data_IF_523399440574
#
_entry.id   IF_523399440574
#
_cell.length_a   1.000
_cell.length_b   1.000
_cell.length_c   1.000
_cell.angle_alpha   90.00
_cell.angle_beta   90.00
_cell.angle_gamma   90.00
#
_symmetry.space_group_name_H-M   'P 1'
#
loop_
_entity.id
_entity.type
_entity.pdbx_description
1 polymer ?
#
# COMPACT_ATOMS: atom_id res chain seq x y z
N UNK A 1 -5.66 6.07 17.94
CA UNK A 1 -4.56 6.13 16.54
C UNK A 1 -4.75 5.46 15.51
N UNK A 2 -4.51 4.17 15.22
CA UNK A 2 -4.72 3.04 13.80
C UNK A 2 -6.24 3.04 13.37
N UNK A 3 -7.21 2.90 14.46
CA UNK A 3 -8.83 2.51 14.30
C UNK A 3 -8.89 4.20 13.59
N UNK A 4 -8.53 4.82 13.54
CA UNK A 4 -8.74 6.49 13.07
C UNK A 4 -9.08 5.87 11.41
N UNK A 5 -8.06 5.57 11.18
CA UNK A 5 -7.48 4.54 9.47
C UNK A 5 -7.63 3.68 9.08
N UNK A 6 -7.53 2.63 10.21
CA UNK A 6 -7.98 1.07 9.61
C UNK A 6 -9.62 0.58 10.17
N UNK A 7 -10.70 0.66 8.84
CA UNK A 7 -11.63 -0.09 9.05
C UNK A 7 -12.11 -0.60 8.34
N UNK A 8 -13.53 -1.80 7.84
CA UNK A 8 -13.64 -2.75 7.07
C UNK A 8 -13.30 -1.74 5.62
N UNK A 9 -13.74 -0.09 5.29
CA UNK A 9 -13.43 -0.04 4.19
C UNK A 9 -11.83 0.07 3.75
N UNK A 10 -11.19 0.08 4.74
CA UNK A 10 -9.34 -0.01 4.48
C UNK A 10 -8.68 -1.27 4.26
N UNK A 11 -9.30 -1.96 5.01
CA UNK A 11 -9.15 -3.32 5.66
C UNK A 11 -9.13 -4.45 4.09
N UNK A 12 -7.87 -4.96 3.50
CA UNK A 12 -8.76 -6.26 2.34
C UNK A 12 -8.33 -7.06 2.90
N UNK A 13 -8.80 -8.49 2.85
CA UNK A 13 -8.80 -9.79 2.37
C UNK A 13 -8.71 -10.62 1.86
N UNK A 14 -7.34 -11.23 1.10
CA UNK A 14 -7.21 -12.35 0.55
C UNK A 14 -6.75 -13.81 0.42
N UNK A 15 -6.97 -14.07 -0.25
CA UNK A 15 -6.15 -15.55 -0.03
C UNK A 15 -4.74 -15.68 -0.30
N UNK A 16 -4.47 -14.59 -1.71
CA UNK A 16 -2.93 -14.65 -2.36
C UNK A 16 -3.39 -13.78 -2.77
N UNK A 17 -2.40 -13.62 -3.81
CA UNK A 17 -1.71 -12.28 -5.15
C UNK A 17 -0.83 -13.22 -6.03
N UNK A 18 -0.96 -12.87 -7.17
CA UNK A 18 -0.23 -13.09 -8.00
C UNK A 18 1.35 -13.08 -7.79
N UNK A 19 1.41 -11.56 -7.60
CA UNK A 19 2.65 -10.79 -7.73
C UNK A 19 2.67 -10.12 -7.00
N UNK A 20 3.97 -9.00 -6.51
CA UNK A 20 4.25 -7.93 -5.48
C UNK A 20 3.39 -6.67 -6.07
N UNK A 21 3.64 -6.31 -7.12
CA UNK A 21 2.98 -4.77 -7.45
C UNK A 21 1.71 -5.28 -7.32
N UNK A 22 0.74 -6.45 -7.43
CA UNK A 22 -0.54 -6.75 -7.41
C UNK A 22 -0.86 -6.49 -5.86
N UNK A 23 -0.37 -6.88 -5.27
CA UNK A 23 -0.40 -6.19 -3.48
C UNK A 23 0.27 -5.34 -3.24
N UNK A 24 0.88 -4.44 -3.81
CA UNK A 24 0.28 -3.07 -3.80
C UNK A 24 -0.87 -2.30 -4.24
N UNK A 25 -1.40 -2.94 -5.93
CA UNK A 25 -2.18 -1.76 -6.35
C UNK A 25 -3.38 -2.66 -5.62
N UNK A 26 -4.03 -3.75 -5.07
CA UNK A 26 -5.17 -4.38 -4.05
C UNK A 26 -4.70 -3.54 -2.75
N UNK A 27 -3.25 -3.21 -2.16
CA UNK A 27 -4.03 -2.53 -0.79
C UNK A 27 -3.99 -1.55 -0.89
N UNK A 28 -3.17 -0.39 -2.12
CA UNK A 28 -3.66 1.54 -2.17
C UNK A 28 -4.97 1.17 -2.80
N UNK A 29 -5.37 0.76 -3.15
CA UNK A 29 -6.88 0.89 -3.74
C UNK A 29 -7.72 1.37 -2.95
N UNK A 30 -7.78 0.92 -1.40
CA UNK A 30 -9.16 1.89 -0.95
C UNK A 30 -8.55 3.61 -0.94
N UNK A 31 -7.22 3.58 -0.61
CA UNK A 31 -6.75 5.19 -0.32
C UNK A 31 -6.89 5.60 -2.23
N UNK A 32 -6.63 5.18 -2.90
CA UNK A 32 -6.87 5.56 -3.92
C UNK A 32 -8.60 5.98 -4.49
N UNK A 33 -9.74 5.17 -4.55
CA UNK A 33 -10.94 5.20 -4.46
C UNK A 33 -11.58 6.64 -3.22
N UNK A 34 -11.01 6.85 -2.10
CA UNK A 34 -11.03 7.73 -0.90
C UNK A 34 -10.54 8.84 -1.46
N UNK A 35 -9.24 8.70 -2.64
CA UNK A 35 -8.58 10.05 -3.35
C UNK A 35 -7.80 10.88 -2.03
N UNK A 36 -7.14 9.69 -0.91
CA UNK A 36 -5.77 10.07 -0.14
C UNK A 36 -4.85 9.91 -1.08
N UNK A 37 -4.51 8.81 -1.58
CA UNK A 37 -3.66 9.27 -2.65
C UNK A 37 -4.13 9.37 -4.22
N UNK A 38 -2.98 9.43 -5.00
CA UNK A 38 -3.03 9.32 -6.47
C UNK A 38 -2.42 8.22 -7.11
N UNK A 39 -2.83 8.10 -8.14
CA UNK A 39 -2.21 6.71 -9.16
C UNK A 39 -0.68 6.77 -9.11
N UNK A 40 -0.23 7.94 -9.06
CA UNK A 40 0.95 7.93 -9.35
C UNK A 40 1.94 7.38 -7.85
N UNK A 41 1.22 7.69 -7.13
CA UNK A 41 2.18 6.83 -5.65
C UNK A 41 2.56 5.65 -5.94
N UNK A 42 1.30 4.75 -6.26
CA UNK A 42 1.72 3.16 -6.61
C UNK A 42 2.90 3.21 -7.35
N UNK A 43 2.68 3.93 -8.18
CA UNK A 43 3.85 3.78 -9.57
C UNK A 43 5.56 4.03 -8.67
N UNK A 44 4.75 5.42 -8.09
CA UNK A 44 6.48 5.51 -7.31
C UNK A 44 7.13 4.89 -6.49
N UNK A 45 6.22 3.80 -5.48
CA UNK A 45 6.48 3.24 -4.60
C UNK A 45 7.01 1.68 -5.43
N UNK A 46 6.47 1.01 -6.87
CA UNK A 46 6.91 0.42 -7.69
C UNK A 46 8.44 0.65 -8.32
N UNK A 47 8.31 2.06 -8.85
CA UNK A 47 9.56 2.26 -9.21
C UNK A 47 11.27 2.46 -8.33
N UNK A 48 10.81 3.19 -7.23
CA UNK A 48 11.47 2.61 -6.03
C UNK A 48 12.01 1.46 -5.38
N UNK A 49 11.13 0.56 -5.62
CA UNK A 49 11.38 -1.36 -5.64
C UNK A 49 12.21 -1.35 -6.36
N UNK A 50 11.85 -1.11 -7.68
CA UNK A 50 13.29 -1.62 -8.69
C UNK A 50 14.67 -0.97 -8.58
N UNK A 51 14.54 0.43 -8.07
CA UNK A 51 15.86 0.80 -7.71
C UNK A 51 16.73 0.64 -6.59
N UNK A 52 15.91 0.17 -5.21
CA UNK A 52 17.10 0.17 -4.47
C UNK A 52 16.40 -0.86 -3.36
N UNK A 53 15.40 -2.28 -4.21
CA UNK A 53 14.98 -3.21 -3.70
C UNK A 53 14.07 -2.89 -2.51
N UNK A 54 13.29 -3.73 -2.17
CA UNK A 54 12.17 -4.11 -1.05
C UNK A 54 12.50 -3.10 0.29
N UNK A 55 12.78 -1.57 -0.02
CA UNK A 55 13.02 -1.21 1.00
C UNK A 55 12.27 -0.58 2.19
N UNK A 56 10.78 -0.97 1.80
CA UNK A 56 9.63 -1.15 2.59
C UNK A 56 9.24 -2.05 3.42
N UNK A 57 10.41 -3.71 3.27
CA UNK A 57 9.99 -4.67 4.04
C UNK A 57 10.61 -4.51 5.24
N UNK A 58 9.95 -4.61 6.44
CA UNK A 58 9.91 -4.36 7.69
C UNK A 58 10.83 -6.11 8.90
N UNK A 59 9.89 -7.20 8.16
CA UNK A 59 10.35 -8.12 8.75
C UNK A 59 9.66 -9.38 7.80
N UNK A 60 9.74 -10.62 8.03
CA UNK A 60 9.09 -11.70 7.09
C UNK A 60 8.36 -11.32 7.38
N UNK A 61 7.26 -11.45 6.15
CA UNK A 61 5.69 -11.53 6.26
C UNK A 61 4.88 -10.27 6.46
N UNK A 62 5.83 -9.10 6.67
CA UNK A 62 5.61 -7.86 6.77
C UNK A 62 6.13 -6.85 6.15
N UNK A 63 4.77 -6.17 5.09
CA UNK A 63 5.73 -4.79 4.48
C UNK A 63 4.73 -3.42 4.48
N UNK A 64 5.46 -2.36 4.89
CA UNK A 64 4.82 -1.16 4.74
C UNK A 64 4.72 -0.39 3.71
N UNK A 65 4.24 -0.45 2.30
CA UNK A 65 4.63 0.28 0.99
C UNK A 65 4.41 1.45 1.43
N UNK A 66 5.35 2.30 1.06
CA UNK A 66 4.90 4.06 1.17
C UNK A 66 6.38 5.00 -0.01
N UNK A 67 5.73 5.57 -0.15
CA UNK A 67 6.59 7.13 -1.32
C UNK A 67 6.70 7.90 -0.21
N UNK A 68 7.00 9.11 -0.86
CA UNK A 68 7.80 10.40 -0.70
C UNK A 68 6.12 11.17 -0.46
N UNK A 69 5.59 12.22 0.52
CA UNK A 69 4.07 12.68 -0.04
C UNK A 69 4.38 13.41 -1.31
N UNK A 70 5.60 14.35 -1.98
CA UNK A 70 5.44 14.51 -2.95
C UNK A 70 5.42 13.55 -4.75
N UNK A 71 5.39 12.28 -4.34
CA UNK A 71 4.98 11.71 -5.35
C UNK A 71 3.80 10.89 -5.55
N UNK A 72 2.50 11.66 -4.63
CA UNK A 72 1.35 11.52 -4.98
C UNK A 72 0.33 11.36 -3.48
N UNK A 73 0.79 11.43 -2.33
CA UNK A 73 0.04 11.65 -1.37
C UNK A 73 -0.75 12.95 -1.12
N UNK A 74 -2.16 12.54 -0.83
CA UNK A 74 -3.25 13.92 -0.67
C UNK A 74 -4.03 14.56 0.00
N UNK A 75 -3.43 13.42 1.43
CA UNK A 75 -3.79 13.35 3.09
C UNK A 75 -3.06 11.86 3.98
N UNK A 76 -3.58 12.22 4.91
CA UNK A 76 -2.97 10.86 5.96
C UNK A 76 -4.27 10.06 5.53
N UNK A 77 -3.82 8.82 5.75
CA UNK A 77 -4.70 7.41 5.38
C UNK A 77 -3.94 6.13 5.69
N UNK A 78 -4.28 5.12 6.12
CA UNK A 78 -3.91 3.76 6.20
C UNK A 78 -4.90 2.12 5.49
N UNK A 79 -4.18 2.34 4.73
CA UNK A 79 -4.85 0.36 4.73
C UNK A 79 -4.44 -0.86 4.68
N UNK A 80 -4.87 -1.65 4.81
CA UNK A 80 -4.21 -3.13 5.30
C UNK A 80 -4.51 -4.07 4.03
N UNK A 81 -3.74 -4.70 3.55
CA UNK A 81 -4.13 -5.66 2.86
C UNK A 81 -3.48 -7.26 3.84
N UNK A 82 -4.19 -7.93 4.00
CA UNK A 82 -3.85 -9.16 4.93
C UNK A 82 -4.46 -10.47 3.80
N UNK A 83 -2.84 -11.01 3.32
CA UNK A 83 -2.66 -12.35 2.83
C UNK A 83 -2.95 -13.23 3.43
N UNK A 84 -3.67 -14.32 2.96
CA UNK A 84 -3.44 -15.79 4.01
C UNK A 84 -2.45 -16.76 3.52
N UNK A 85 -1.96 -16.86 2.75
CA UNK A 85 -0.46 -17.42 2.03
C UNK A 85 0.52 -16.50 1.67
#
# INVERSE_FOLDING_TARGET
>A
MLGTWLSDATITLRESVETWPQALEICGKPLLDAGVIAPEYITAIVQQHQKLGPYYVLAPGLAMPHARPEEGAKGLGLSLLKLQR
#
